data_IF_558991543985
#
_entry.id   IF_558991543985
#
_cell.length_a   1.000
_cell.length_b   1.000
_cell.length_c   1.000
_cell.angle_alpha   90.00
_cell.angle_beta   90.00
_cell.angle_gamma   90.00
#
_symmetry.space_group_name_H-M   'P 1'
#
loop_
_entity.id
_entity.type
_entity.pdbx_description
1 polymer ?
#
# COMPACT_ATOMS: atom_id res chain seq x y z
N UNK A 1 16.82 -26.84 24.56
CA UNK A 1 15.88 -26.26 25.22
C UNK A 1 16.43 -24.77 24.37
N UNK A 2 16.74 -24.68 23.03
CA UNK A 2 17.47 -23.67 22.85
C UNK A 2 16.65 -22.82 21.95
N UNK A 3 16.15 -21.61 22.33
CA UNK A 3 15.45 -20.36 22.37
C UNK A 3 16.33 -19.62 20.94
N UNK A 4 16.03 -19.93 19.85
CA UNK A 4 16.80 -19.42 18.40
C UNK A 4 15.31 -18.70 18.17
N UNK A 5 16.23 -17.05 18.18
CA UNK A 5 15.18 -16.18 17.71
C UNK A 5 14.87 -16.00 16.22
N UNK A 6 13.17 -16.42 16.28
CA UNK A 6 12.31 -16.82 14.77
C UNK A 6 12.59 -14.74 14.61
N UNK A 7 13.16 -14.51 14.20
CA UNK A 7 13.79 -12.76 12.99
C UNK A 7 12.64 -13.45 11.88
N UNK A 8 11.54 -13.40 11.64
CA UNK A 8 10.68 -13.55 10.99
C UNK A 8 10.87 -12.25 9.61
N UNK A 9 11.80 -13.30 9.09
CA UNK A 9 12.06 -12.64 7.34
C UNK A 9 10.96 -12.09 7.04
N UNK A 10 10.58 -10.81 7.34
CA UNK A 10 9.29 -10.63 6.56
C UNK A 10 9.63 -10.11 5.10
N UNK A 11 9.46 -11.14 4.39
CA UNK A 11 9.33 -10.74 2.84
C UNK A 11 8.68 -9.60 2.13
N UNK A 12 9.22 -9.23 1.42
CA UNK A 12 9.19 -8.17 0.70
C UNK A 12 7.34 -7.87 0.68
N UNK A 13 6.79 -6.86 1.61
CA UNK A 13 5.29 -7.68 0.99
C UNK A 13 4.83 -7.17 -0.62
N UNK A 14 4.50 -7.89 -1.18
CA UNK A 14 3.98 -7.90 -2.42
C UNK A 14 2.56 -7.49 -2.23
N UNK A 15 2.37 -6.36 -3.15
CA UNK A 15 0.56 -5.89 -3.12
C UNK A 15 0.09 -6.85 -4.30
N UNK A 16 -0.24 -8.21 -3.45
CA UNK A 16 -1.10 -9.40 -4.18
C UNK A 16 -0.96 -9.49 -5.63
N UNK A 17 0.18 -9.89 -6.62
CA UNK A 17 0.36 -10.50 -7.65
C UNK A 17 -0.95 -11.62 -8.35
N UNK A 18 -1.94 -10.68 -8.22
CA UNK A 18 -2.77 -10.89 -9.68
C UNK A 18 -3.03 -9.39 -10.62
N UNK A 19 -2.12 -9.72 -11.39
CA UNK A 19 -2.62 -9.18 -12.47
C UNK A 19 -3.66 -9.32 -12.98
N UNK A 20 -4.97 -8.92 -12.67
CA UNK A 20 -5.92 -9.07 -13.11
C UNK A 20 -6.03 -8.25 -14.76
N UNK A 21 -5.60 -9.03 -15.48
CA UNK A 21 -5.14 -8.30 -16.81
C UNK A 21 -5.78 -7.12 -16.90
N UNK A 22 -4.67 -5.58 -17.07
CA UNK A 22 -4.86 -4.46 -17.29
C UNK A 22 -5.55 -4.88 -18.33
N UNK A 23 -6.91 -4.48 -18.43
CA UNK A 23 -8.02 -3.95 -19.23
C UNK A 23 -7.66 -2.93 -19.80
N UNK A 24 -6.62 -3.13 -20.92
CA UNK A 24 -6.31 -2.11 -21.61
C UNK A 24 -7.23 -0.65 -22.33
N UNK A 25 -7.67 -0.58 -21.53
CA UNK A 25 -8.53 0.82 -21.94
C UNK A 25 -7.40 1.56 -22.09
N UNK A 26 -6.58 1.86 -23.53
CA UNK A 26 -5.66 2.29 -23.99
C UNK A 26 -6.00 3.90 -23.80
N UNK A 27 -6.04 4.32 -22.44
CA UNK A 27 -6.22 5.71 -22.24
C UNK A 27 -5.04 6.45 -21.27
N UNK A 28 -4.86 7.75 -21.13
CA UNK A 28 -3.92 8.25 -20.68
C UNK A 28 -4.37 7.77 -18.63
N UNK A 29 -3.55 7.11 -17.98
CA UNK A 29 -3.83 7.26 -16.26
C UNK A 29 -3.66 8.06 -16.05
N UNK A 30 -4.83 8.24 -15.26
CA UNK A 30 -5.54 9.53 -14.51
C UNK A 30 -4.37 9.67 -13.56
N UNK A 31 -3.97 11.15 -13.33
CA UNK A 31 -3.25 11.97 -12.46
C UNK A 31 -2.92 11.27 -10.84
N UNK A 32 -4.28 11.39 -10.94
CA UNK A 32 -4.71 10.90 -8.98
C UNK A 32 -3.99 9.28 -9.08
N UNK A 33 -3.96 8.20 -10.20
CA UNK A 33 -3.26 7.04 -9.72
C UNK A 33 -1.90 6.85 -10.04
N UNK A 34 -1.59 7.95 -10.96
CA UNK A 34 0.32 8.12 -11.14
C UNK A 34 0.69 8.67 -9.43
N UNK A 35 0.08 9.32 -9.05
CA UNK A 35 0.11 10.42 -7.64
C UNK A 35 0.15 9.63 -6.69
N UNK A 36 -0.51 8.48 -6.75
CA UNK A 36 -1.20 7.46 -5.44
C UNK A 36 0.38 6.26 -5.85
N UNK A 37 0.50 5.85 -7.16
CA UNK A 37 1.45 4.95 -7.19
C UNK A 37 2.77 5.57 -6.54
N UNK A 38 3.46 7.25 -6.65
CA UNK A 38 4.48 7.51 -6.46
C UNK A 38 4.75 7.37 -4.81
N UNK A 39 3.70 7.67 -4.30
CA UNK A 39 3.43 7.63 -2.58
C UNK A 39 3.56 6.10 -2.22
N UNK A 40 3.11 5.07 -2.99
CA UNK A 40 2.58 3.90 -2.38
C UNK A 40 4.52 3.28 -2.69
N UNK A 41 4.53 3.44 -3.98
CA UNK A 41 6.17 2.95 -4.29
C UNK A 41 7.08 3.37 -3.41
N UNK A 42 7.18 5.07 -2.39
CA UNK A 42 7.66 5.27 -1.74
C UNK A 42 7.72 5.06 -0.21
N UNK A 43 6.65 4.83 -0.30
CA UNK A 43 6.04 3.63 1.19
C UNK A 43 6.82 1.91 1.14
N UNK A 44 6.69 1.45 -0.20
CA UNK A 44 7.16 0.50 -0.19
C UNK A 44 8.89 0.37 0.45
N UNK A 45 9.34 0.90 -0.49
CA UNK A 45 10.77 1.31 -0.65
C UNK A 45 11.43 1.79 1.02
N UNK A 46 10.45 2.71 1.92
CA UNK A 46 10.99 2.58 3.29
C UNK A 46 10.40 1.85 4.02
N UNK A 47 9.45 1.13 3.86
CA UNK A 47 9.13 -0.17 4.66
C UNK A 47 10.62 -1.18 5.00
N UNK A 48 10.35 -1.56 3.41
CA UNK A 48 11.80 -2.03 3.15
C UNK A 48 13.28 -1.34 3.49
N UNK A 49 13.46 -0.75 3.89
CA UNK A 49 14.42 0.07 4.56
C UNK A 49 14.27 0.01 6.59
N UNK A 50 13.12 -0.33 6.61
CA UNK A 50 13.15 -0.56 8.07
C UNK A 50 12.31 1.05 8.88
N UNK A 51 12.59 2.24 7.64
CA UNK A 51 11.32 2.96 7.88
C UNK A 51 10.16 3.33 7.94
N UNK A 52 9.46 2.66 9.19
CA UNK A 52 8.09 2.22 9.33
C UNK A 52 7.47 3.37 9.05
N UNK A 53 7.83 4.48 10.17
CA UNK A 53 7.12 5.64 10.22
C UNK A 53 6.58 6.63 9.17
N UNK A 54 7.76 6.47 8.26
CA UNK A 54 7.54 6.94 7.26
C UNK A 54 6.69 6.16 5.78
N UNK A 55 6.88 4.86 6.33
CA UNK A 55 6.11 3.97 5.13
C UNK A 55 4.65 4.10 5.81
N UNK A 56 4.01 3.73 6.55
CA UNK A 56 2.84 4.01 7.13
C UNK A 56 2.34 5.67 6.71
N UNK A 57 2.83 6.66 6.63
CA UNK A 57 2.91 7.75 6.10
C UNK A 57 2.25 8.05 4.39
N UNK A 58 3.03 7.12 3.92
CA UNK A 58 3.12 6.90 2.26
C UNK A 58 2.00 5.85 1.76
N UNK A 59 1.91 4.93 2.72
CA UNK A 59 0.55 3.88 2.80
C UNK A 59 -1.05 5.19 2.73
N UNK A 60 -0.93 6.15 3.90
CA UNK A 60 -1.81 6.59 4.76
C UNK A 60 -1.94 7.61 3.25
N UNK A 61 -1.16 8.22 2.95
CA UNK A 61 -1.14 9.58 1.66
C UNK A 61 -1.65 9.11 0.38
N UNK A 62 -0.96 7.64 -0.74
CA UNK A 62 -1.18 7.18 -1.48
C UNK A 62 -2.68 6.95 -1.56
N UNK A 63 -3.56 6.25 -0.29
CA UNK A 63 -4.65 5.67 -0.06
C UNK A 63 -5.60 6.96 -0.46
N UNK A 64 -4.93 8.00 0.66
CA UNK A 64 -5.95 9.35 0.59
C UNK A 64 -6.70 10.02 -1.11
N UNK A 65 -5.20 9.81 -1.80
CA UNK A 65 -5.61 10.46 -3.64
C UNK A 65 -5.67 9.41 -3.74
N UNK A 66 -5.85 7.98 -3.64
CA UNK A 66 -6.84 7.17 -4.31
C UNK A 66 -8.28 7.23 -3.74
N UNK A 67 -8.42 7.43 -2.60
CA UNK A 67 -10.00 7.86 -2.29
C UNK A 67 -10.84 9.07 -3.32
N UNK A 68 -9.96 10.21 -2.98
CA UNK A 68 -10.41 11.17 -3.19
C UNK A 68 -10.24 11.33 -5.01
N UNK A 69 -9.39 10.63 -5.91
CA UNK A 69 -10.01 10.46 -7.08
C UNK A 69 -11.20 9.51 -7.62
N UNK A 70 -11.57 8.42 -6.72
CA UNK A 70 -12.51 7.74 -6.70
C UNK A 70 -13.81 8.15 -7.45
N UNK A 71 -14.49 9.50 -6.84
CA UNK A 71 -15.65 9.79 -6.97
C UNK A 71 -15.56 10.56 -8.73
N UNK A 72 -14.47 11.06 -9.33
CA UNK A 72 -13.82 12.19 -10.26
C UNK A 72 -13.87 10.75 -11.21
N UNK A 73 -13.71 9.33 -11.30
CA UNK A 73 -12.99 8.65 -12.45
C UNK A 73 -14.30 7.97 -13.15
N UNK A 74 -14.08 8.44 -14.75
CA UNK A 74 -15.28 7.94 -15.34
C UNK A 74 -15.55 6.17 -15.18
N UNK A 75 -14.37 5.54 -15.26
CA UNK A 75 -14.40 4.12 -15.27
C UNK A 75 -15.30 3.49 -14.02
N UNK A 76 -15.63 2.81 -13.76
CA UNK A 76 -16.76 2.03 -12.94
C UNK A 76 -15.83 0.79 -12.32
N UNK A 77 -15.17 -0.18 -13.53
CA UNK A 77 -14.17 -0.95 -13.34
C UNK A 77 -12.99 -0.40 -12.53
N UNK A 78 -12.68 0.89 -12.70
CA UNK A 78 -11.22 1.41 -12.22
C UNK A 78 -11.56 1.98 -10.99
N UNK A 79 -13.17 2.08 -10.46
CA UNK A 79 -12.95 3.26 -9.19
C UNK A 79 -13.12 1.60 -8.75
N UNK A 80 -13.65 0.39 -8.76
CA UNK A 80 -13.81 -0.53 -7.99
C UNK A 80 -12.72 -1.35 -8.04
N UNK A 81 -11.80 -1.42 -8.59
CA UNK A 81 -10.41 -2.14 -8.55
C UNK A 81 -9.40 -0.78 -7.64
N UNK A 82 -9.64 0.40 -7.91
CA UNK A 82 -8.64 1.53 -6.79
C UNK A 82 -9.75 1.50 -4.85
N UNK A 83 -10.69 0.89 -5.08
CA UNK A 83 -11.03 0.61 -3.47
C UNK A 83 -11.15 -0.49 -2.85
N UNK A 84 -10.48 -1.45 -4.24
CA UNK A 84 -9.94 -2.92 -3.28
C UNK A 84 -8.50 -2.33 -3.24
N UNK A 85 -7.70 -2.44 -3.89
CA UNK A 85 -6.52 -1.65 -3.62
C UNK A 85 -6.30 -0.72 -2.42
N UNK A 86 -7.03 0.16 -2.07
CA UNK A 86 -6.74 1.15 -1.23
C UNK A 86 -7.01 0.50 0.13
N UNK A 87 -7.98 -0.77 -0.07
CA UNK A 87 -8.19 -1.94 1.29
C UNK A 87 -7.24 -2.49 1.47
N UNK A 88 -6.05 -2.67 0.86
CA UNK A 88 -5.01 -3.87 0.81
C UNK A 88 -4.24 -2.64 1.34
N UNK A 89 -4.09 -1.51 0.78
CA UNK A 89 -2.76 -0.59 0.78
C UNK A 89 -2.96 -0.33 2.71
N UNK A 90 -4.47 0.14 3.12
CA UNK A 90 -5.03 0.05 4.68
C UNK A 90 -4.55 -1.20 5.34
N UNK A 91 -5.00 -2.03 4.75
CA UNK A 91 -4.41 -3.39 5.68
C UNK A 91 -2.86 -3.46 6.31
N UNK A 92 -2.15 -3.24 5.00
CA UNK A 92 -0.50 -2.95 5.59
C UNK A 92 -0.06 -2.04 6.38
N UNK A 93 -0.68 -0.96 5.90
CA UNK A 93 -0.46 0.18 6.59
C UNK A 93 -0.68 -0.17 8.46
N UNK A 94 -2.06 -0.60 8.50
CA UNK A 94 -2.26 -1.57 10.06
C UNK A 94 -1.32 -2.60 10.47
N UNK A 95 -1.16 -3.47 9.69
CA UNK A 95 -0.09 -4.64 10.21
C UNK A 95 1.32 -3.73 10.55
N UNK A 96 2.32 -3.11 10.26
CA UNK A 96 2.86 -1.88 9.91
C UNK A 96 3.32 -1.27 11.71
N UNK A 97 1.90 -0.57 11.96
CA UNK A 97 1.48 0.61 12.85
C UNK A 97 1.43 -1.02 13.31
N UNK A 98 1.20 -2.26 14.20
CA UNK A 98 0.65 -2.91 15.21
C UNK A 98 2.10 -3.90 15.59
N UNK A 99 3.02 -4.13 14.48
CA UNK A 99 4.19 -5.17 14.66
C UNK A 99 5.09 -3.91 15.14
N UNK A 100 5.28 -2.84 14.17
CA UNK A 100 6.78 -2.19 14.52
C UNK A 100 6.54 -0.61 15.28
N UNK A 101 5.10 -0.47 15.49
CA UNK A 101 5.26 1.30 16.25
C UNK A 101 4.30 1.30 17.29
N UNK A 102 3.60 -0.04 17.33
CA UNK A 102 2.94 0.21 18.97
C UNK A 102 3.46 -1.02 19.77
N UNK A 103 4.83 -1.59 19.65
CA UNK A 103 5.48 -2.26 20.37
C UNK A 103 6.72 -0.80 21.78
N UNK A 104 5.50 -0.54 22.02
CA UNK A 104 5.82 0.54 23.10
C UNK A 104 6.06 -0.20 24.81
N UNK A 105 7.14 -0.58 25.33
CA UNK A 105 7.21 -1.28 26.57
C UNK A 105 6.20 -0.46 27.42
N UNK A 106 5.92 -1.34 28.88
CA UNK A 106 5.18 -1.00 29.42
C UNK A 106 6.01 -0.42 30.66
#
# INVERSE_FOLDING_TARGET
MEAETERLDQEPWEPGGQEEKEAEEGGPTPAYLSRATELITQALRDEKAGAYPAALQGYRDGVHVLLRGVPDDPSPARREGVKKKAAEYLKRAEEILRLHLSQAPP
#
